data_IF_476439866011
#
_entry.id   IF_476439866011
#
_cell.length_a   1.000
_cell.length_b   1.000
_cell.length_c   1.000
_cell.angle_alpha   90.00
_cell.angle_beta   90.00
_cell.angle_gamma   90.00
#
_symmetry.space_group_name_H-M   'P 1'
#
loop_
_entity.id
_entity.type
_entity.pdbx_description
1 polymer ?
#
# COMPACT_ATOMS: atom_id res chain seq x y z
N UNK A 1 -27.77 -4.71 31.44
CA UNK A 1 -27.40 -4.17 30.33
C UNK A 1 -25.82 -3.28 30.23
N UNK A 2 -25.27 -3.46 29.25
CA UNK A 2 -23.78 -3.38 29.27
C UNK A 2 -24.49 -1.20 28.81
N UNK A 3 -22.77 -0.58 29.18
CA UNK A 3 -22.88 0.88 29.03
C UNK A 3 -22.89 0.74 27.09
N UNK A 4 -23.96 2.04 26.69
CA UNK A 4 -24.12 2.15 25.37
C UNK A 4 -22.80 2.43 24.47
N UNK A 5 -21.94 1.56 23.70
CA UNK A 5 -20.92 2.43 22.84
C UNK A 5 -20.76 3.73 22.96
N UNK A 6 -19.62 4.04 22.76
CA UNK A 6 -19.22 5.59 22.51
C UNK A 6 -19.58 5.78 21.08
N UNK A 7 -19.98 7.07 20.23
CA UNK A 7 -19.77 7.16 18.81
C UNK A 7 -18.47 7.00 18.50
N UNK A 8 -18.46 6.22 17.38
CA UNK A 8 -17.22 6.01 16.62
C UNK A 8 -16.66 7.10 15.64
N UNK A 9 -17.64 7.89 15.11
CA UNK A 9 -17.47 9.30 14.12
C UNK A 9 -16.17 10.11 14.49
N UNK A 10 -16.37 10.67 15.67
CA UNK A 10 -15.69 11.57 16.54
C UNK A 10 -14.14 10.77 16.97
N UNK A 11 -14.07 9.48 16.62
CA UNK A 11 -13.03 8.51 17.28
C UNK A 11 -12.46 8.49 15.93
N UNK A 12 -13.10 8.00 14.76
CA UNK A 12 -12.37 8.12 13.42
C UNK A 12 -11.85 9.35 12.82
N UNK A 13 -12.79 10.44 13.28
CA UNK A 13 -11.79 12.19 12.82
C UNK A 13 -10.86 11.88 13.54
N UNK A 14 -10.51 12.16 15.08
CA UNK A 14 -9.76 12.08 15.57
C UNK A 14 -8.50 11.24 14.79
N UNK A 15 -8.32 9.88 14.70
CA UNK A 15 -7.60 8.77 14.15
C UNK A 15 -7.16 9.70 12.68
N UNK A 16 -8.09 10.02 12.01
CA UNK A 16 -7.31 11.14 10.75
C UNK A 16 -6.57 12.49 11.23
N UNK A 17 -7.22 13.27 11.99
CA UNK A 17 -6.00 14.23 12.65
C UNK A 17 -4.81 13.43 13.43
N UNK A 18 -4.94 12.23 13.84
CA UNK A 18 -3.67 11.77 14.45
C UNK A 18 -2.68 11.96 13.22
N UNK A 19 -3.36 11.12 11.83
CA UNK A 19 -2.46 11.22 10.76
C UNK A 19 -1.55 12.47 10.06
N UNK A 20 -2.80 13.92 9.98
CA UNK A 20 -2.61 15.10 9.93
C UNK A 20 -1.31 15.99 10.33
N UNK A 21 -1.32 14.98 11.82
CA UNK A 21 -0.33 15.70 12.80
C UNK A 21 0.91 15.14 13.04
N UNK A 22 1.14 14.00 12.42
CA UNK A 22 2.18 12.81 12.70
C UNK A 22 2.32 12.81 14.25
N UNK A 23 1.41 12.41 14.70
CA UNK A 23 1.41 11.76 16.35
C UNK A 23 1.43 10.50 15.87
N UNK A 24 2.93 9.94 16.60
CA UNK A 24 2.76 8.11 16.64
C UNK A 24 2.44 7.60 17.65
N UNK A 25 1.68 7.86 18.46
CA UNK A 25 0.50 7.45 19.57
C UNK A 25 -0.85 8.37 19.84
N UNK A 26 -1.50 6.95 20.29
CA UNK A 26 -2.97 7.32 20.54
C UNK A 26 -2.99 8.12 21.64
N UNK A 27 -1.91 7.90 22.67
CA UNK A 27 -1.35 9.21 24.02
C UNK A 27 -1.51 10.58 23.77
N UNK A 28 -0.75 10.60 22.96
CA UNK A 28 -0.46 12.36 22.22
C UNK A 28 -1.75 12.84 21.58
N UNK A 29 -2.46 11.86 20.89
CA UNK A 29 -3.57 12.24 20.36
C UNK A 29 -4.65 12.62 21.46
N UNK A 30 -5.10 11.92 22.20
CA UNK A 30 -5.60 12.00 23.45
C UNK A 30 -5.29 13.41 24.48
N UNK A 31 -4.15 13.42 24.34
CA UNK A 31 -3.42 14.96 25.19
C UNK A 31 -3.33 16.23 24.38
N UNK A 32 -3.97 15.82 22.98
CA UNK A 32 -3.25 17.07 22.44
C UNK A 32 -5.01 17.25 21.77
N UNK A 33 -6.31 16.42 22.32
CA UNK A 33 -7.46 16.36 22.20
C UNK A 33 -8.10 17.63 23.91
N UNK A 34 -7.47 17.15 24.63
CA UNK A 34 -7.55 17.95 25.75
C UNK A 34 -6.92 19.30 25.87
N UNK A 35 -5.92 19.16 25.58
CA UNK A 35 -5.24 20.82 25.12
C UNK A 35 -5.98 21.73 23.94
N UNK A 36 -6.37 21.30 22.91
CA UNK A 36 -6.27 22.05 21.72
C UNK A 36 -8.21 22.01 21.74
N UNK A 37 -8.77 23.04 21.84
CA UNK A 37 -10.25 23.15 21.79
C UNK A 37 -10.78 23.17 20.36
N UNK A 38 -10.26 24.09 19.50
CA UNK A 38 -10.54 23.48 18.10
C UNK A 38 -10.55 22.35 17.49
N UNK A 39 -9.28 21.40 17.62
CA UNK A 39 -8.81 20.19 17.45
C UNK A 39 -9.73 19.27 17.77
N UNK A 40 -10.57 19.23 19.26
CA UNK A 40 -11.40 18.56 20.07
C UNK A 40 -12.97 19.26 19.34
N UNK A 41 -13.00 20.30 18.92
CA UNK A 41 -14.41 20.63 18.27
C UNK A 41 -14.37 19.65 16.43
N UNK A 42 -13.42 20.13 16.22
CA UNK A 42 -13.68 19.56 14.76
C UNK A 42 -13.86 18.16 14.61
N UNK A 43 -12.95 17.35 15.30
CA UNK A 43 -13.35 16.05 15.76
C UNK A 43 -14.67 15.77 16.43
N UNK A 44 -14.94 16.54 16.95
CA UNK A 44 -16.58 16.34 17.09
C UNK A 44 -16.91 16.02 18.88
N UNK A 45 -16.07 16.52 19.96
CA UNK A 45 -15.89 16.44 20.72
C UNK A 45 -16.21 17.66 21.16
N UNK A 46 -17.19 18.22 21.83
CA UNK A 46 -17.78 19.40 22.27
C UNK A 46 -17.34 19.76 24.10
N UNK A 47 -16.95 18.68 24.88
CA UNK A 47 -16.15 19.42 26.20
C UNK A 47 -14.77 18.44 26.35
N UNK A 48 -14.35 18.61 27.16
CA UNK A 48 -13.08 17.39 27.45
C UNK A 48 -13.36 16.37 28.02
N UNK A 49 -14.43 16.39 28.89
CA UNK A 49 -15.09 15.34 29.51
C UNK A 49 -15.87 14.28 28.50
N UNK A 50 -15.64 15.03 27.30
CA UNK A 50 -16.58 14.15 26.18
C UNK A 50 -15.47 12.75 25.38
N UNK A 51 -14.04 13.25 25.53
CA UNK A 51 -13.10 12.64 24.96
C UNK A 51 -13.05 11.13 25.68
N UNK A 52 -13.04 10.10 25.07
CA UNK A 52 -12.91 9.18 25.61
C UNK A 52 -11.40 8.68 25.96
N UNK A 53 -11.28 7.35 26.88
CA UNK A 53 -10.23 6.61 27.81
C UNK A 53 -9.27 6.30 26.24
N UNK A 54 -8.07 6.33 26.67
CA UNK A 54 -7.35 5.85 25.52
C UNK A 54 -7.92 4.07 24.84
N UNK A 55 -7.90 3.45 26.23
CA UNK A 55 -8.75 2.55 25.91
C UNK A 55 -9.45 2.23 25.31
N UNK A 56 -10.39 3.03 25.10
CA UNK A 56 -12.09 3.21 24.51
C UNK A 56 -11.08 3.45 22.87
N UNK A 57 -9.92 4.42 22.39
CA UNK A 57 -9.49 4.92 21.01
C UNK A 57 -8.88 3.35 20.52
N UNK A 58 -8.42 2.65 21.67
CA UNK A 58 -7.53 1.52 20.81
C UNK A 58 -8.58 0.42 20.93
N UNK A 59 -9.90 0.17 21.78
CA UNK A 59 -10.88 -0.70 21.13
C UNK A 59 -11.42 -0.22 19.91
N UNK A 60 -11.59 1.07 19.46
CA UNK A 60 -12.69 1.59 18.51
C UNK A 60 -11.21 1.59 17.42
N UNK A 61 -10.19 1.49 17.70
CA UNK A 61 -9.32 1.26 16.52
C UNK A 61 -9.67 -0.07 16.07
N UNK A 62 -9.11 -1.28 16.97
CA UNK A 62 -9.37 -2.59 16.66
C UNK A 62 -10.76 -2.93 15.74
N UNK A 63 -11.79 -2.14 16.57
CA UNK A 63 -12.75 -2.21 15.36
C UNK A 63 -12.67 -2.00 13.91
N UNK A 64 -12.61 -0.53 13.65
CA UNK A 64 -12.00 -0.04 12.36
C UNK A 64 -11.65 -0.88 11.97
N UNK A 65 -10.25 -1.64 12.07
CA UNK A 65 -9.31 -2.78 11.88
C UNK A 65 -9.94 -3.98 11.28
N UNK A 66 -10.83 -4.20 11.96
CA UNK A 66 -11.95 -5.31 11.92
C UNK A 66 -12.58 -5.08 10.32
N UNK A 67 -13.29 -4.22 10.44
CA UNK A 67 -14.28 -3.66 9.33
C UNK A 67 -13.94 -3.11 8.09
N UNK A 68 -12.24 -3.13 8.28
CA UNK A 68 -11.62 -2.35 7.20
C UNK A 68 -12.28 -0.89 6.67
N UNK A 69 -12.42 0.06 7.86
CA UNK A 69 -13.01 1.35 7.52
C UNK A 69 -12.34 2.20 6.83
N UNK A 70 -10.53 1.81 7.14
CA UNK A 70 -9.78 2.60 6.29
C UNK A 70 -9.63 3.03 4.69
N UNK A 71 -10.14 1.45 3.99
CA UNK A 71 -10.18 1.03 3.03
C UNK A 71 -11.71 1.63 1.84
N UNK A 72 -12.44 0.92 3.01
CA UNK A 72 -14.07 2.02 2.42
C UNK A 72 -13.71 3.82 2.59
N UNK A 73 -13.58 4.10 3.39
CA UNK A 73 -13.65 5.73 2.90
C UNK A 73 -12.47 5.86 1.89
N UNK A 74 -10.88 5.63 1.91
CA UNK A 74 -10.17 6.01 0.68
C UNK A 74 -11.04 5.46 -0.62
N UNK A 75 -11.80 4.45 -0.55
CA UNK A 75 -12.44 3.82 -2.13
C UNK A 75 -13.61 4.84 -2.06
N UNK A 76 -14.12 5.43 -1.60
CA UNK A 76 -15.15 6.09 -1.46
C UNK A 76 -15.04 7.91 -1.99
N UNK A 77 -13.37 8.14 -1.89
CA UNK A 77 -13.15 9.53 -2.03
C UNK A 77 -12.23 8.95 -3.38
N UNK A 78 -11.60 8.23 -3.65
CA UNK A 78 -11.63 7.54 -5.14
C UNK A 78 -12.63 7.71 -5.96
N UNK A 79 -13.84 7.06 -5.58
CA UNK A 79 -14.98 6.73 -6.33
C UNK A 79 -15.38 8.35 -6.67
N UNK A 80 -15.34 9.47 -5.74
CA UNK A 80 -16.28 10.71 -5.61
C UNK A 80 -15.56 11.64 -6.57
N UNK A 81 -14.29 11.44 -6.63
CA UNK A 81 -13.08 12.65 -7.08
C UNK A 81 -12.04 11.70 -8.47
N UNK A 82 -12.46 10.85 -8.48
CA UNK A 82 -11.23 9.78 -9.89
C UNK A 82 -12.88 9.50 -10.41
N UNK A 83 -13.41 8.66 -10.57
CA UNK A 83 -14.57 7.91 -11.38
C UNK A 83 -14.84 8.85 -12.79
N UNK A 84 -14.83 10.07 -12.44
CA UNK A 84 -15.66 10.52 -13.93
C UNK A 84 -14.55 10.84 -14.84
N UNK A 85 -13.27 10.54 -14.09
CA UNK A 85 -12.03 11.34 -15.22
C UNK A 85 -11.24 10.61 -15.82
N UNK A 86 -10.93 10.75 -17.07
CA UNK A 86 -9.61 10.04 -17.93
C UNK A 86 -8.07 10.20 -17.26
N UNK A 87 -7.49 9.61 -16.40
CA UNK A 87 -6.04 9.57 -15.53
C UNK A 87 -5.28 9.20 -16.85
N UNK A 88 -4.36 10.06 -17.10
CA UNK A 88 -3.37 9.60 -17.83
C UNK A 88 -1.88 8.68 -17.74
N UNK A 89 -2.00 9.08 -16.14
CA UNK A 89 -0.84 7.41 -16.00
C UNK A 89 -1.01 6.96 -14.20
N UNK A 90 -1.20 6.27 -14.07
CA UNK A 90 -1.24 4.76 -13.36
C UNK A 90 0.60 4.78 -12.68
N UNK A 91 0.95 5.28 -11.89
CA UNK A 91 2.84 4.97 -11.49
C UNK A 91 2.69 3.83 -9.95
N UNK A 92 2.93 3.06 -10.18
CA UNK A 92 3.14 1.76 -9.29
C UNK A 92 4.21 1.85 -8.53
N UNK A 93 4.15 1.72 -7.44
CA UNK A 93 5.28 1.34 -6.73
C UNK A 93 5.70 1.38 -5.10
N UNK A 94 6.43 0.38 -4.69
CA UNK A 94 6.51 -0.22 -2.94
C UNK A 94 7.34 0.41 -2.64
N UNK A 95 6.66 1.24 -1.10
CA UNK A 95 7.60 1.26 0.04
C UNK A 95 7.90 0.42 1.42
N UNK A 96 8.79 0.38 1.82
CA UNK A 96 9.03 -0.15 2.90
C UNK A 96 9.02 0.42 4.56
N UNK A 97 7.59 -0.05 5.30
CA UNK A 97 7.09 -0.11 6.22
C UNK A 97 7.91 -0.54 7.46
N UNK A 98 8.36 0.44 8.49
CA UNK A 98 9.00 -0.68 9.54
C UNK A 98 8.24 -0.75 10.69
N UNK A 99 7.96 -2.15 10.84
CA UNK A 99 6.72 -2.95 11.55
C UNK A 99 7.53 -2.26 13.31
N UNK A 100 6.72 -2.81 14.39
CA UNK A 100 7.06 -2.58 15.50
C UNK A 100 6.78 -3.61 16.21
N UNK A 101 7.27 -4.81 15.70
CA UNK A 101 6.68 -6.44 15.75
C UNK A 101 7.76 -6.93 15.29
N UNK A 102 7.65 -8.27 16.18
CA UNK A 102 8.81 -9.49 15.87
C UNK A 102 8.53 -10.06 14.50
N UNK A 103 9.30 -10.46 13.10
CA UNK A 103 8.94 -11.46 12.38
C UNK A 103 8.14 -12.75 12.81
N UNK A 104 7.43 -12.93 11.87
CA UNK A 104 6.78 -14.34 12.00
C UNK A 104 7.50 -15.21 12.14
N UNK A 105 7.84 -16.22 12.75
CA UNK A 105 8.42 -17.63 13.00
C UNK A 105 7.92 -18.10 11.89
N UNK A 106 8.86 -18.27 10.40
CA UNK A 106 8.82 -19.32 9.51
C UNK A 106 9.05 -20.71 10.13
N UNK A 107 8.19 -21.88 10.13
CA UNK A 107 8.50 -23.27 10.07
C UNK A 107 9.21 -23.37 8.99
N UNK A 108 10.48 -23.82 9.60
CA UNK A 108 11.52 -24.29 8.42
C UNK A 108 11.07 -25.28 7.76
N UNK A 109 10.24 -25.07 6.58
CA UNK A 109 9.93 -26.11 5.20
C UNK A 109 11.49 -27.20 4.66
N UNK A 110 11.59 -27.95 5.18
CA UNK A 110 11.98 -29.06 5.04
C UNK A 110 12.33 -28.92 3.56
N UNK A 111 13.32 -28.18 2.78
CA UNK A 111 13.35 -28.27 1.37
C UNK A 111 13.73 -29.51 0.80
N UNK A 112 13.31 -30.54 -0.16
CA UNK A 112 13.05 -31.25 -0.08
C UNK A 112 14.67 -31.21 -1.66
N UNK A 113 15.76 -31.50 -1.30
CA UNK A 113 16.67 -30.72 -2.49
C UNK A 113 16.60 -31.16 -3.70
N UNK A 114 15.80 -29.89 -4.54
CA UNK A 114 15.91 -30.17 -6.01
C UNK A 114 17.31 -30.27 -6.66
N UNK A 115 16.77 -31.27 -7.37
CA UNK A 115 17.90 -32.01 -8.14
C UNK A 115 18.37 -31.07 -8.92
N UNK A 116 19.25 -30.77 -9.15
CA UNK A 116 20.30 -30.12 -10.23
C UNK A 116 20.48 -30.79 -11.36
N UNK A 117 20.60 -29.85 -12.29
CA UNK A 117 21.27 -30.45 -13.77
C UNK A 117 19.63 -30.74 -14.49
N UNK A 118 20.00 -31.04 -15.88
CA UNK A 118 18.86 -30.98 -16.95
C UNK A 118 18.57 -33.13 -16.41
N UNK A 119 16.74 -32.69 -16.69
CA UNK A 119 16.16 -34.14 -16.25
C UNK A 119 16.52 -35.07 -17.17
N UNK A 120 16.61 -36.46 -16.82
CA UNK A 120 16.87 -38.08 -17.68
C UNK A 120 15.62 -37.73 -18.57
N UNK A 121 16.19 -38.28 -19.93
CA UNK A 121 15.28 -38.73 -20.56
C UNK A 121 13.99 -39.83 -19.68
N UNK A 122 12.82 -39.04 -20.37
CA UNK A 122 11.59 -39.68 -19.80
C UNK A 122 11.31 -39.10 -18.47
N UNK A 123 11.85 -38.25 -17.87
CA UNK A 123 11.77 -37.39 -16.17
C UNK A 123 10.99 -36.41 -15.93
N UNK A 124 9.67 -36.57 -16.00
CA UNK A 124 9.05 -34.91 -16.14
C UNK A 124 9.31 -34.73 -14.57
N UNK A 125 9.70 -33.31 -14.40
CA UNK A 125 9.65 -32.41 -13.59
C UNK A 125 8.60 -31.55 -13.16
N UNK A 126 7.81 -31.92 -12.40
CA UNK A 126 6.66 -31.30 -11.89
C UNK A 126 7.22 -29.45 -11.36
N UNK A 127 7.25 -28.09 -12.59
CA UNK A 127 6.93 -26.96 -11.52
C UNK A 127 6.36 -26.48 -10.78
N UNK A 128 6.56 -25.83 -9.64
CA UNK A 128 5.65 -24.87 -8.85
C UNK A 128 5.02 -23.82 -10.19
N UNK A 129 3.92 -24.22 -10.15
CA UNK A 129 2.71 -23.16 -10.89
C UNK A 129 3.30 -21.54 -10.14
N UNK A 130 4.02 -20.75 -11.32
CA UNK A 130 4.32 -19.72 -10.23
C UNK A 130 3.37 -18.62 -10.00
N UNK A 131 3.18 -17.53 -9.31
CA UNK A 131 1.77 -17.16 -8.58
C UNK A 131 1.36 -16.27 -9.42
N UNK A 132 2.68 -15.56 -10.30
CA UNK A 132 2.22 -14.04 -11.02
C UNK A 132 1.37 -15.23 -12.49
N UNK A 133 1.50 -16.14 -12.78
CA UNK A 133 0.70 -17.34 -13.29
C UNK A 133 -0.84 -17.07 -13.08
N UNK A 134 -0.77 -17.54 -11.94
CA UNK A 134 -1.96 -17.78 -11.61
C UNK A 134 -3.10 -16.58 -11.31
N UNK A 135 -2.04 -15.39 -10.99
CA UNK A 135 -3.32 -14.52 -10.83
C UNK A 135 -3.71 -13.46 -12.17
N UNK A 136 -3.33 -13.97 -13.31
CA UNK A 136 -3.78 -13.97 -14.49
C UNK A 136 -5.03 -14.13 -14.34
N UNK A 137 -5.63 -15.19 -13.97
CA UNK A 137 -7.00 -15.88 -13.99
C UNK A 137 -7.76 -15.85 -12.68
N UNK A 138 -7.11 -15.36 -11.42
CA UNK A 138 -7.81 -14.73 -10.43
C UNK A 138 -8.48 -14.09 -10.34
N UNK A 139 -9.63 -13.66 -9.36
CA UNK A 139 -10.03 -12.38 -8.85
C UNK A 139 -9.26 -11.36 -8.07
N UNK A 140 -8.75 -10.39 -8.22
CA UNK A 140 -8.63 -9.53 -7.35
C UNK A 140 -8.13 -10.13 -5.51
N UNK A 141 -9.60 -10.60 -5.53
CA UNK A 141 -9.68 -10.70 -3.95
C UNK A 141 -8.80 -12.24 -3.76
N UNK A 142 -9.36 -12.85 -4.64
CA UNK A 142 -8.67 -14.19 -4.64
C UNK A 142 -6.80 -14.09 -4.77
N UNK A 143 -5.91 -13.06 -5.89
CA UNK A 143 -4.74 -12.97 -6.00
C UNK A 143 -4.21 -12.52 -4.35
N UNK A 144 -5.01 -11.53 -4.17
CA UNK A 144 -4.66 -11.07 -2.38
C UNK A 144 -5.04 -12.14 -1.32
N UNK A 145 -5.44 -12.73 -1.32
CA UNK A 145 -5.70 -13.64 -0.25
C UNK A 145 -4.48 -14.81 -0.43
N UNK A 146 -4.28 -14.74 -1.65
CA UNK A 146 -2.67 -16.03 -1.42
C UNK A 146 -1.17 -15.10 -0.92
N UNK A 147 -1.48 -13.39 -1.03
CA UNK A 147 -0.47 -12.93 -0.63
C UNK A 147 -0.27 -13.27 0.56
N UNK A 148 1.80 -13.27 1.11
CA UNK A 148 1.88 -12.85 2.67
C UNK A 148 1.85 -11.91 3.15
N UNK A 149 0.99 -11.73 4.46
CA UNK A 149 0.73 -10.49 5.32
C UNK A 149 1.17 -10.80 6.58
N UNK A 150 1.79 -11.50 6.83
CA UNK A 150 2.79 -11.73 8.40
C UNK A 150 3.76 -10.19 8.11
N UNK A 151 4.24 -9.94 9.64
CA UNK A 151 5.42 -9.28 9.80
C UNK A 151 6.70 -10.21 9.22
N UNK A 152 7.81 -9.60 8.06
CA UNK A 152 9.17 -10.49 8.31
C UNK A 152 10.26 -9.48 7.68
N UNK A 153 11.25 -9.64 7.46
CA UNK A 153 12.23 -9.20 6.70
C UNK A 153 12.01 -8.41 5.62
N UNK A 154 12.43 -7.90 4.98
CA UNK A 154 12.88 -7.18 3.87
C UNK A 154 14.07 -6.59 3.13
N UNK A 155 14.82 -6.60 2.61
CA UNK A 155 16.21 -6.37 1.77
C UNK A 155 15.83 -5.63 0.83
N UNK A 156 16.57 -4.53 0.18
CA UNK A 156 16.68 -3.22 -1.10
C UNK A 156 18.00 -3.24 -1.09
N UNK A 157 18.44 -3.03 -2.22
CA UNK A 157 20.00 -2.64 -2.72
C UNK A 157 19.66 -0.80 -2.64
N UNK A 158 20.12 -0.10 -2.03
CA UNK A 158 20.41 1.07 -2.15
C UNK A 158 21.53 1.69 -3.56
N UNK A 159 20.72 2.66 -4.25
CA UNK A 159 21.81 3.49 -5.36
C UNK A 159 23.46 3.18 -5.30
N UNK A 160 24.02 3.00 -3.86
CA UNK A 160 25.11 3.02 -4.04
C UNK A 160 25.61 1.55 -3.70
N UNK A 161 24.84 0.81 -3.80
CA UNK A 161 25.28 -0.84 -4.01
C UNK A 161 24.97 -1.37 -2.44
N UNK A 162 24.39 -0.43 -1.08
CA UNK A 162 24.60 -1.23 -0.21
C UNK A 162 23.05 -2.02 -0.07
N UNK A 163 23.09 -3.43 0.44
CA UNK A 163 21.95 -3.55 1.25
C UNK A 163 21.18 -3.52 2.30
N UNK A 164 20.21 -2.64 2.39
CA UNK A 164 19.44 -2.35 3.34
C UNK A 164 18.23 -3.58 3.79
N UNK A 165 18.11 -3.73 5.31
CA UNK A 165 17.14 -4.56 5.82
C UNK A 165 16.63 -4.04 6.84
N UNK A 166 14.94 -4.41 6.83
CA UNK A 166 14.11 -3.66 7.79
C UNK A 166 13.20 -4.87 7.99
N UNK A 167 12.54 -4.81 9.24
CA UNK A 167 11.62 -5.84 10.11
C UNK A 167 10.25 -4.52 9.52
N UNK A 168 9.40 -5.63 8.97
CA UNK A 168 7.53 -5.39 9.17
C UNK A 168 7.02 -5.41 8.12
N UNK A 169 6.86 -4.56 6.96
CA UNK A 169 5.75 -4.98 6.08
C UNK A 169 6.17 -4.13 4.81
N UNK A 170 5.60 -4.15 3.72
CA UNK A 170 5.97 -3.03 2.52
C UNK A 170 4.62 -2.99 1.95
N UNK A 171 4.17 -1.42 1.58
CA UNK A 171 2.97 -0.69 1.50
C UNK A 171 3.27 -0.59 -0.42
N UNK A 172 2.08 -0.88 -0.78
CA UNK A 172 1.87 -0.93 -2.53
C UNK A 172 1.36 0.18 -2.75
N UNK A 173 1.51 1.04 -3.71
CA UNK A 173 0.40 2.04 -4.10
C UNK A 173 0.33 2.37 -5.34
N UNK A 174 -0.63 2.69 -5.89
CA UNK A 174 -1.21 3.24 -7.40
C UNK A 174 -1.23 4.65 -6.86
N UNK A 175 -0.77 5.58 -8.18
CA UNK A 175 -0.77 6.88 -7.95
C UNK A 175 -1.09 6.96 -9.14
N UNK A 176 -1.81 8.41 -9.50
CA UNK A 176 -1.77 9.45 -10.50
C UNK A 176 -0.81 10.31 -10.65
N UNK A 177 -0.77 10.84 -11.88
CA UNK A 177 0.12 11.74 -12.68
C UNK A 177 0.17 13.22 -11.54
N UNK A 178 -1.33 13.39 -11.26
CA UNK A 178 -1.26 14.55 -10.14
C UNK A 178 -1.31 14.09 -8.55
N UNK A 179 -0.91 12.84 -8.36
CA UNK A 179 -0.07 12.97 -7.16
C UNK A 179 -1.54 12.50 -5.56
N UNK A 180 -2.58 11.65 -6.44
CA UNK A 180 -3.81 11.44 -5.44
C UNK A 180 -3.45 9.48 -5.80
N UNK A 181 -3.33 9.26 -4.33
CA UNK A 181 -3.25 7.34 -4.47
C UNK A 181 -4.31 6.68 -4.65
N UNK A 182 -4.76 6.00 -5.56
CA UNK A 182 -5.81 4.85 -5.71
C UNK A 182 -5.91 3.78 -5.22
N UNK A 183 -5.10 2.94 -5.73
CA UNK A 183 -5.19 2.10 -4.82
C UNK A 183 -3.47 1.83 -3.80
N UNK A 184 -4.11 0.80 -2.28
CA UNK A 184 -2.99 0.63 -1.76
C UNK A 184 -3.11 -0.84 -1.16
N UNK A 185 -2.17 -1.22 -1.04
CA UNK A 185 -1.83 -2.49 -0.72
C UNK A 185 -0.31 -3.08 0.75
N UNK A 186 -1.05 -3.55 1.57
CA UNK A 186 0.43 -3.74 2.48
C UNK A 186 0.19 -5.39 2.40
N UNK A 187 1.70 -5.74 2.59
CA UNK A 187 2.31 -7.11 2.53
C UNK A 187 3.40 -7.18 3.51
N UNK A 188 3.51 -8.54 3.14
CA UNK A 188 4.84 -9.03 3.82
C UNK A 188 6.21 -8.33 3.72
N UNK A 189 7.25 -7.74 4.04
CA UNK A 189 8.32 -7.13 3.58
C UNK A 189 9.22 -7.93 2.78
N UNK A 190 9.00 -9.20 3.20
CA UNK A 190 9.70 -9.97 2.23
C UNK A 190 9.08 -10.62 0.49
N UNK A 191 8.18 -9.99 0.51
CA UNK A 191 7.30 -10.04 -0.89
C UNK A 191 7.97 -9.52 -2.04
N UNK A 192 8.30 -10.01 -3.00
CA UNK A 192 8.35 -9.45 -4.31
C UNK A 192 7.52 -8.17 -5.21
N UNK A 193 7.90 -7.52 -5.06
CA UNK A 193 7.08 -6.29 -5.65
C UNK A 193 5.92 -6.54 -6.97
N UNK A 194 6.57 -7.45 -7.87
CA UNK A 194 5.88 -7.63 -9.56
C UNK A 194 4.61 -9.16 -9.05
N UNK A 195 4.92 -9.45 -7.37
CA UNK A 195 3.79 -10.25 -6.75
C UNK A 195 2.56 -9.85 -6.54
N UNK A 196 2.44 -8.80 -6.43
CA UNK A 196 1.36 -7.73 -5.84
C UNK A 196 0.96 -6.98 -7.56
N UNK A 197 1.28 -6.46 -8.58
CA UNK A 197 1.19 -6.34 -9.75
C UNK A 197 -0.12 -6.46 -10.11
N UNK A 198 0.09 -7.86 -10.57
CA UNK A 198 -1.52 -8.09 -11.69
C UNK A 198 -2.74 -7.70 -10.74
N UNK A 199 -2.94 -7.95 -8.96
CA UNK A 199 -3.70 -8.22 -8.39
C UNK A 199 -4.38 -6.54 -8.54
N UNK A 200 -2.97 -5.37 -7.87
CA UNK A 200 -3.60 -4.01 -7.94
C UNK A 200 -3.53 -3.26 -9.40
N UNK A 201 -3.10 -3.89 -10.46
CA UNK A 201 -3.89 -3.42 -12.07
C UNK A 201 -5.19 -3.80 -11.92
N UNK A 202 -5.59 -4.42 -11.48
CA UNK A 202 -7.30 -4.77 -12.01
C UNK A 202 -8.02 -4.23 -10.88
N UNK A 203 -7.84 -4.24 -9.51
CA UNK A 203 -8.05 -3.03 -8.24
C UNK A 203 -8.23 -1.95 -8.83
N UNK A 204 -7.28 -1.30 -9.66
CA UNK A 204 -7.23 0.01 -9.74
C UNK A 204 -8.43 0.22 -11.06
N UNK A 205 -7.95 -0.25 -12.53
CA UNK A 205 -9.17 -0.54 -13.19
C UNK A 205 -10.34 -0.76 -13.02
N UNK A 206 -10.69 -1.18 -11.91
CA UNK A 206 -12.00 -1.47 -11.21
C UNK A 206 -12.51 -0.22 -10.77
N UNK A 207 -11.50 1.37 -10.47
CA UNK A 207 -11.87 2.39 -9.84
C UNK A 207 -11.94 3.49 -10.66
N UNK A 208 -10.91 3.24 -11.45
CA UNK A 208 -10.29 4.45 -12.65
C UNK A 208 -10.15 4.04 -13.99
N UNK A 209 -10.40 5.34 -14.83
CA UNK A 209 -10.22 4.95 -16.49
C UNK A 209 -8.57 5.44 -16.45
N UNK A 210 -7.46 5.19 -16.71
CA UNK A 210 -6.80 5.60 -17.27
C UNK A 210 -5.85 4.78 -18.25
N UNK A 211 -4.51 4.97 -18.84
CA UNK A 211 -4.23 5.44 -20.22
C UNK A 211 -2.94 4.59 -20.10
N UNK A 212 -1.58 4.41 -19.02
CA UNK A 212 -0.19 3.98 -18.85
C UNK A 212 -0.46 3.69 -17.79
N UNK A 213 0.33 2.41 -17.64
CA UNK A 213 0.81 2.03 -16.12
C UNK A 213 2.01 2.08 -16.20
N UNK A 214 2.86 3.27 -15.10
CA UNK A 214 4.44 3.30 -15.60
C UNK A 214 4.88 2.21 -14.17
N UNK A 215 6.10 1.34 -14.27
CA UNK A 215 6.76 0.66 -13.65
C UNK A 215 7.99 0.46 -13.23
N UNK A 216 9.00 0.10 -12.56
CA UNK A 216 10.15 -0.09 -12.17
C UNK A 216 10.39 -1.57 -13.27
N UNK A 217 11.83 -1.75 -13.04
CA UNK A 217 12.78 -3.12 -13.38
C UNK A 217 11.85 -4.25 -12.50
N UNK A 218 11.84 -4.10 -11.18
CA UNK A 218 11.18 -5.02 -10.56
C UNK A 218 9.92 -5.43 -11.15
N UNK A 219 8.94 -5.04 -11.79
CA UNK A 219 7.94 -5.20 -12.15
C UNK A 219 7.54 -6.20 -13.80
N UNK A 220 9.32 -6.17 -14.28
CA UNK A 220 9.40 -6.37 -15.60
C UNK A 220 9.38 -8.36 -15.47
N UNK A 221 8.17 -8.17 -15.79
CA UNK A 221 7.64 -10.07 -16.27
C UNK A 221 6.48 -10.18 -17.61
N UNK A 222 6.37 -10.81 -18.07
CA UNK A 222 5.73 -11.20 -19.11
C UNK A 222 3.91 -11.03 -18.72
N UNK A 223 4.04 -11.93 -18.05
CA UNK A 223 2.40 -12.11 -17.27
C UNK A 223 1.55 -10.32 -16.79
N UNK A 224 2.70 -9.90 -16.34
CA UNK A 224 2.80 -8.20 -16.27
C UNK A 224 1.90 -7.64 -17.30
N UNK A 225 2.99 -7.60 -18.34
CA UNK A 225 2.62 -6.76 -19.37
C UNK A 225 1.56 -7.40 -20.09
N UNK A 226 1.23 -8.28 -20.54
CA UNK A 226 0.16 -9.39 -20.66
C UNK A 226 -1.38 -8.78 -20.14
N UNK A 227 -1.14 -8.82 -18.55
CA UNK A 227 -2.69 -8.48 -18.05
C UNK A 227 -2.52 -6.80 -18.15
N UNK A 228 -1.45 -6.03 -18.23
CA UNK A 228 -1.62 -4.30 -18.13
C UNK A 228 -2.38 -4.23 -20.02
N UNK A 229 -1.99 -5.53 -20.76
CA UNK A 229 -2.44 -4.73 -22.20
C UNK A 229 -3.75 -5.22 -22.39
N UNK A 230 -4.24 -6.64 -21.48
CA UNK A 230 -5.34 -6.61 -21.58
C UNK A 230 -6.51 -6.40 -20.77
N UNK A 231 -5.66 -5.17 -19.90
CA UNK A 231 -6.84 -4.51 -19.64
C UNK A 231 -6.99 -2.73 -19.87
N UNK A 232 -6.35 -2.95 -21.36
CA UNK A 232 -6.72 -1.82 -22.20
C UNK A 232 -5.60 -0.81 -21.90
N UNK A 233 -4.70 -0.65 -20.99
CA UNK A 233 -3.53 0.30 -20.94
C UNK A 233 -2.38 -0.34 -21.62
N UNK A 234 -1.49 0.49 -21.67
CA UNK A 234 -0.17 1.08 -21.88
C UNK A 234 0.88 0.14 -21.03
N UNK A 235 1.26 -0.12 -21.09
CA UNK A 235 2.37 -0.49 -19.88
C UNK A 235 3.59 0.49 -20.46
N UNK A 236 4.27 0.31 -19.35
CA UNK A 236 5.62 1.34 -19.99
C UNK A 236 6.61 0.76 -18.74
N UNK A 237 7.46 -0.36 -18.80
CA UNK A 237 8.40 -0.76 -17.56
C UNK A 237 9.41 -1.19 -17.55
N UNK A 238 10.50 0.02 -17.23
CA UNK A 238 12.08 -0.44 -17.36
C UNK A 238 12.11 -1.41 -17.38
N UNK A 239 13.10 -2.28 -18.42
CA UNK A 239 14.17 -3.84 -18.37
C UNK A 239 14.86 -4.22 -17.46
N UNK A 240 14.88 -4.84 -16.99
CA UNK A 240 15.57 -5.70 -15.98
C UNK A 240 17.21 -5.89 -16.24
N UNK A 241 17.83 -5.80 -16.23
CA UNK A 241 19.48 -5.83 -16.69
C UNK A 241 19.73 -7.75 -16.64
N UNK A 242 19.20 -7.52 -16.16
CA UNK A 242 19.70 -8.72 -15.77
C UNK A 242 19.49 -9.93 -16.64
N UNK A 243 18.32 -9.98 -17.13
CA UNK A 243 17.63 -10.25 -18.67
C UNK A 243 17.96 -10.28 -19.95
N UNK A 244 19.16 -9.72 -20.08
CA UNK A 244 19.77 -9.36 -21.20
C UNK A 244 20.05 -7.93 -21.80
N UNK A 245 20.54 -7.81 -22.81
CA UNK A 245 20.71 -6.22 -23.29
C UNK A 245 19.33 -5.82 -23.33
N UNK A 246 19.17 -4.33 -21.88
CA UNK A 246 18.17 -3.35 -22.81
C UNK A 246 18.46 -2.53 -23.16
N UNK A 247 17.40 -2.19 -24.02
CA UNK A 247 17.10 -1.62 -25.37
C UNK A 247 16.67 -0.22 -24.31
N UNK A 248 17.36 1.06 -24.57
CA UNK A 248 16.40 2.32 -23.94
C UNK A 248 15.22 2.66 -24.83
N UNK A 249 14.42 2.98 -23.18
CA UNK A 249 13.14 3.25 -23.56
C UNK A 249 12.97 4.21 -24.97
N UNK A 250 12.23 4.15 -25.37
CA UNK A 250 11.80 5.17 -26.59
C UNK A 250 11.45 6.39 -26.28
N UNK A 251 11.82 7.74 -26.73
CA UNK A 251 12.04 8.65 -26.37
C UNK A 251 10.92 9.36 -26.09
N UNK A 252 9.47 9.10 -26.20
CA UNK A 252 8.14 9.12 -26.03
C UNK A 252 7.80 8.70 -24.88
N UNK A 253 8.38 7.40 -24.59
CA UNK A 253 7.95 6.72 -23.56
C UNK A 253 8.85 7.06 -22.52
N UNK A 254 9.87 7.33 -22.37
CA UNK A 254 10.70 8.38 -21.80
C UNK A 254 10.46 9.61 -20.91
N UNK A 255 9.69 10.16 -21.41
CA UNK A 255 8.58 11.34 -21.67
C UNK A 255 8.18 11.11 -20.53
N UNK A 256 6.91 9.96 -20.71
CA UNK A 256 5.73 9.82 -20.01
C UNK A 256 6.72 8.51 -18.66
N UNK A 257 7.53 8.04 -18.96
CA UNK A 257 7.82 7.24 -17.74
C UNK A 257 8.79 8.08 -16.09
N UNK A 258 8.94 9.56 -16.67
CA UNK A 258 9.33 10.70 -16.10
C UNK A 258 7.80 10.93 -14.90
N UNK A 259 6.73 10.80 -15.26
CA UNK A 259 5.77 10.43 -14.47
C UNK A 259 5.41 9.46 -13.05
N UNK A 260 6.24 8.79 -13.28
CA UNK A 260 6.52 7.77 -12.07
C UNK A 260 7.05 8.23 -10.72
N UNK A 261 7.66 9.72 -11.38
CA UNK A 261 8.18 10.46 -10.01
C UNK A 261 7.31 10.67 -8.69
N UNK A 262 5.59 10.69 -9.46
CA UNK A 262 5.16 11.06 -8.52
C UNK A 262 4.64 9.99 -7.39
N UNK A 263 4.84 8.55 -7.90
CA UNK A 263 4.47 7.83 -6.82
C UNK A 263 5.81 7.98 -5.90
N UNK A 264 7.10 8.09 -6.39
CA UNK A 264 8.31 8.36 -5.37
C UNK A 264 7.84 9.65 -4.31
N UNK A 265 7.19 10.78 -4.76
CA UNK A 265 6.99 11.76 -3.92
C UNK A 265 5.39 11.55 -2.69
N UNK A 266 4.59 10.77 -3.57
CA UNK A 266 3.55 10.20 -2.32
C UNK A 266 4.28 9.05 -1.59
N UNK A 267 5.10 8.38 -1.99
CA UNK A 267 5.55 7.65 -0.47
C UNK A 267 6.70 8.43 0.36
N UNK A 268 7.11 9.37 -0.21
CA UNK A 268 7.99 10.01 0.88
C UNK A 268 6.87 10.74 1.40
N UNK A 269 5.96 11.84 0.87
CA UNK A 269 5.24 12.48 1.92
C UNK A 269 4.14 11.76 2.78
N UNK A 270 3.74 10.89 2.45
CA UNK A 270 3.31 9.51 3.49
C UNK A 270 4.28 9.68 4.60
N UNK A 271 5.33 9.07 4.23
CA UNK A 271 6.40 8.47 5.46
C UNK A 271 6.65 9.84 6.67
N UNK A 272 6.73 10.92 5.66
CA UNK A 272 7.17 12.10 6.66
C UNK A 272 6.15 13.28 7.30
N UNK A 273 5.21 13.23 6.71
CA UNK A 273 4.20 14.16 6.78
C UNK A 273 2.46 13.37 7.60
N UNK A 274 2.01 12.49 7.43
CA UNK A 274 1.13 11.43 7.28
C UNK A 274 1.76 10.01 7.83
N UNK A 275 2.32 10.35 8.96
CA UNK A 275 2.51 9.01 10.00
C UNK A 275 2.85 7.38 9.01
N UNK A 276 3.50 7.87 8.16
CA UNK A 276 3.72 6.07 7.35
C UNK A 276 5.42 5.89 7.97
N UNK A 277 6.43 7.14 8.77
CA UNK A 277 7.49 6.45 9.55
C UNK A 277 7.72 5.51 10.85
N UNK A 278 6.30 6.33 11.65
CA UNK A 278 6.85 5.64 12.74
C UNK A 278 5.38 4.94 13.51
N UNK A 279 5.22 3.87 12.92
CA UNK A 279 3.88 2.49 12.72
C UNK A 279 4.52 2.36 13.94
N UNK A 280 3.42 2.66 15.33
CA UNK A 280 3.85 1.82 16.38
C UNK A 280 2.97 0.40 16.54
N UNK A 281 1.75 0.35 15.57
CA UNK A 281 0.64 -0.57 16.18
C UNK A 281 1.41 -1.58 15.54
N UNK A 282 0.59 -2.47 16.25
CA UNK A 282 1.41 -4.43 15.96
C UNK A 282 -0.08 -5.09 14.80
N UNK A 283 0.27 -6.04 13.93
CA UNK A 283 -0.59 -7.10 13.15
C UNK A 283 -1.23 -6.07 12.18
N UNK A 284 -1.08 -6.75 11.28
CA UNK A 284 -1.07 -6.51 9.83
C UNK A 284 -2.52 -5.49 9.48
N UNK A 285 -4.15 -5.83 10.06
CA UNK A 285 -4.82 -5.60 9.99
C UNK A 285 -4.78 -3.71 10.54
N UNK A 286 -4.14 -3.86 11.91
CA UNK A 286 -3.99 -2.83 12.76
C UNK A 286 -2.82 -1.92 11.68
N UNK A 287 -1.60 -2.16 11.28
CA UNK A 287 -1.32 -1.22 10.14
C UNK A 287 -1.60 -0.93 8.81
N UNK A 288 -2.08 -1.26 8.42
CA UNK A 288 -2.78 -1.51 7.24
C UNK A 288 -3.98 -0.10 7.73
N UNK A 289 -4.28 -0.07 8.55
CA UNK A 289 -5.52 1.17 9.12
C UNK A 289 -4.49 2.10 9.28
N UNK A 290 -3.97 2.25 10.06
CA UNK A 290 -2.91 3.49 10.32
C UNK A 290 -2.00 3.87 9.04
N UNK A 291 -1.76 3.04 7.92
CA UNK A 291 -1.19 3.59 6.67
C UNK A 291 -2.85 4.42 6.14
N UNK A 292 -4.10 3.42 6.18
CA UNK A 292 -4.81 3.92 5.44
C UNK A 292 -5.06 5.28 5.94
N UNK A 293 -5.16 5.72 7.12
CA UNK A 293 -5.83 7.61 8.08
C UNK A 293 -4.43 8.41 6.91
N UNK A 294 -3.12 7.54 7.01
CA UNK A 294 -2.40 8.18 6.51
C UNK A 294 -3.02 8.90 5.04
N UNK A 295 -3.02 7.70 4.26
CA UNK A 295 -3.51 7.80 2.74
C UNK A 295 -4.92 8.78 2.75
N UNK A 296 -5.67 8.45 3.45
CA UNK A 296 -6.94 9.54 3.72
C UNK A 296 -6.51 10.78 3.74
N UNK A 297 -5.77 11.45 4.41
CA UNK A 297 -5.18 12.60 5.05
C UNK A 297 -4.21 13.24 3.58
N UNK A 298 -3.34 12.71 2.92
CA UNK A 298 -2.93 12.79 1.76
C UNK A 298 -3.85 13.25 0.81
N UNK A 299 -4.53 12.23 0.45
CA UNK A 299 -5.30 12.20 0.07
C UNK A 299 -6.19 13.24 -0.20
N UNK A 300 -6.51 13.79 0.83
CA UNK A 300 -7.59 15.51 1.08
C UNK A 300 -6.35 16.56 0.82
N UNK A 301 -5.01 16.47 1.45
CA UNK A 301 -4.16 17.34 1.30
C UNK A 301 -3.84 17.61 -0.29
N UNK A 302 -3.62 16.52 -0.83
CA UNK A 302 -3.40 16.58 -2.50
C UNK A 302 -4.70 16.95 -3.36
N UNK A 303 -5.46 16.60 -3.15
CA UNK A 303 -6.90 17.43 -3.84
C UNK A 303 -6.60 19.00 -3.69
N UNK A 304 -7.08 19.19 -2.25
CA UNK A 304 -7.24 20.87 -1.67
C UNK A 304 -6.11 21.47 -2.27
N UNK A 305 -4.46 21.09 -2.92
CA UNK A 305 -3.29 21.76 -3.54
C UNK A 305 -3.93 21.47 -5.26
N UNK A 306 -4.73 20.59 -5.47
CA UNK A 306 -4.80 20.91 -6.92
C UNK A 306 -6.35 21.94 -7.47
N UNK A 307 -6.78 22.45 -6.40
CA UNK A 307 -8.63 22.78 -6.43
C UNK A 307 -8.08 24.27 -5.81
N UNK A 308 -6.76 24.46 -5.12
CA UNK A 308 -6.28 25.80 -4.47
C UNK A 308 -5.56 26.55 -5.87
#
# INVERSE_FOLDING_TARGET
MGRTPEDRQPIARAFVAKAVYDLPTTRMLVDMLHTMANLRMICGFARRSDIPSESTFSRAFAEFAGDDLGRKVHDALVNAHLSDGLIGHIARDATAIRGNEKPANKAKKKKTPKKRGRPKRGEVRVKEVNRLFLQVSQSPAEALHDIPTSCDVGSKTNAQGYKETWRGYKLHLDTTDSGLPVTAVLTSASLHDSQVAIPMMKLTSEKVTYLYDLMDSAYDASSIWDVSRSLGHVPIIDKNSRRGDSLPIAPAEALRYRERTAAERLNARLKEEFGGRRVMVRGHKKVALHLMFGIIALFADQLMRLVS
#
